data_IF_272214698882
#
_entry.id   IF_272214698882
#
_cell.length_a   1.000
_cell.length_b   1.000
_cell.length_c   1.000
_cell.angle_alpha   90.00
_cell.angle_beta   90.00
_cell.angle_gamma   90.00
#
_symmetry.space_group_name_H-M   'P 1'
#
loop_
_entity.id
_entity.type
_entity.pdbx_description
1 polymer ?
#
# COMPACT_ATOMS: atom_id res chain seq x y z
N UNK A 1 35.68 -37.48 -60.51
CA UNK A 1 36.39 -36.27 -60.39
C UNK A 1 35.84 -35.95 -58.84
N UNK A 2 36.92 -36.22 -58.13
CA UNK A 2 36.92 -36.12 -56.74
C UNK A 2 37.24 -34.55 -56.26
N UNK A 3 36.20 -33.79 -55.86
CA UNK A 3 36.37 -32.25 -55.46
C UNK A 3 36.24 -32.84 -53.74
N UNK A 4 37.07 -32.65 -53.05
CA UNK A 4 37.36 -32.54 -51.58
C UNK A 4 37.49 -31.48 -51.37
N UNK A 5 36.81 -30.44 -50.91
CA UNK A 5 37.00 -28.84 -50.26
C UNK A 5 37.00 -29.25 -48.94
N UNK A 6 38.50 -28.88 -48.55
CA UNK A 6 38.20 -28.83 -47.01
C UNK A 6 37.59 -27.45 -46.45
N UNK A 7 36.61 -27.74 -44.90
CA UNK A 7 36.35 -26.72 -43.99
C UNK A 7 37.12 -26.44 -43.39
N UNK A 8 38.16 -25.13 -43.12
CA UNK A 8 38.65 -24.71 -41.88
C UNK A 8 37.83 -24.38 -41.14
N UNK A 9 38.88 -24.85 -39.79
CA UNK A 9 38.34 -24.57 -38.52
C UNK A 9 38.71 -23.33 -38.58
N UNK A 10 37.26 -22.47 -37.79
CA UNK A 10 37.23 -21.28 -36.99
C UNK A 10 37.89 -21.24 -35.83
N UNK A 11 39.03 -20.85 -35.34
CA UNK A 11 39.72 -21.18 -33.59
C UNK A 11 38.61 -20.13 -32.81
N UNK A 12 38.33 -20.44 -31.64
CA UNK A 12 37.32 -20.19 -30.25
C UNK A 12 37.68 -18.77 -30.46
N UNK A 13 36.52 -17.92 -30.05
CA UNK A 13 36.12 -16.84 -29.77
C UNK A 13 35.90 -17.09 -27.89
N UNK A 14 37.42 -16.62 -27.44
CA UNK A 14 37.25 -16.64 -25.92
C UNK A 14 36.27 -15.49 -25.54
N UNK A 15 34.69 -15.71 -25.32
CA UNK A 15 34.56 -15.49 -24.22
C UNK A 15 34.65 -14.70 -23.14
N UNK A 16 35.16 -13.87 -22.61
CA UNK A 16 35.54 -12.90 -21.44
C UNK A 16 33.86 -13.13 -21.12
N UNK A 17 34.48 -14.13 -19.41
CA UNK A 17 32.98 -13.55 -18.71
C UNK A 17 32.69 -12.15 -18.37
N UNK A 18 31.47 -11.83 -18.59
CA UNK A 18 31.05 -10.84 -18.50
C UNK A 18 31.13 -10.67 -16.47
N UNK A 19 31.56 -9.63 -16.01
CA UNK A 19 31.56 -9.55 -14.74
C UNK A 19 30.25 -9.69 -14.15
N UNK A 20 29.34 -10.75 -13.59
CA UNK A 20 28.48 -10.54 -12.56
C UNK A 20 28.40 -9.80 -12.05
N UNK A 21 27.87 -8.69 -12.12
CA UNK A 21 27.56 -7.52 -11.05
C UNK A 21 26.85 -8.49 -9.81
N UNK A 22 26.92 -9.10 -8.59
CA UNK A 22 26.15 -9.40 -7.57
C UNK A 22 26.39 -8.10 -6.67
N UNK A 23 25.06 -7.25 -7.44
CA UNK A 23 25.11 -6.16 -7.01
C UNK A 23 23.67 -6.01 -6.02
N UNK A 24 24.22 -6.36 -4.78
CA UNK A 24 23.14 -6.04 -3.60
C UNK A 24 23.73 -4.50 -3.75
N UNK A 25 22.92 -3.42 -4.05
CA UNK A 25 22.85 -2.22 -3.84
C UNK A 25 23.10 -1.25 -2.72
N UNK A 26 24.85 -0.86 -2.92
CA UNK A 26 24.88 -0.44 -1.40
C UNK A 26 24.03 0.16 -0.43
N UNK A 27 22.87 1.06 -1.29
CA UNK A 27 21.99 1.65 -0.48
C UNK A 27 20.80 0.25 0.28
N UNK A 28 20.69 -0.73 -0.39
CA UNK A 28 19.70 -1.84 0.14
C UNK A 28 20.09 -1.87 2.04
N UNK A 29 21.22 -1.92 2.21
CA UNK A 29 21.44 -2.15 4.10
C UNK A 29 21.52 -0.21 4.60
N UNK A 30 21.53 0.50 3.84
CA UNK A 30 20.88 1.87 4.60
C UNK A 30 19.72 2.07 4.92
N UNK A 31 18.95 1.64 3.34
CA UNK A 31 17.50 1.99 3.87
C UNK A 31 16.47 1.02 4.42
N UNK A 32 17.28 0.01 4.90
CA UNK A 32 16.78 -0.94 5.80
C UNK A 32 16.95 -0.50 7.34
N UNK A 33 18.18 -0.01 6.96
CA UNK A 33 18.35 0.58 8.79
C UNK A 33 17.79 1.80 8.98
N UNK A 34 17.27 2.73 8.18
CA UNK A 34 16.79 4.16 8.27
C UNK A 34 15.11 3.37 8.80
N UNK A 35 15.00 2.44 7.93
CA UNK A 35 13.56 1.93 8.63
C UNK A 35 13.65 1.67 9.70
N UNK A 36 14.15 0.93 10.28
CA UNK A 36 14.24 -0.37 11.47
C UNK A 36 14.85 0.53 13.12
N UNK A 37 15.14 1.75 12.55
CA UNK A 37 15.61 3.48 13.16
C UNK A 37 14.06 3.64 13.90
N UNK A 38 13.08 4.25 12.40
CA UNK A 38 12.52 5.05 12.19
C UNK A 38 11.11 3.82 13.35
N UNK A 39 11.26 2.50 13.27
CA UNK A 39 10.14 1.82 13.59
C UNK A 39 10.21 1.86 14.99
N UNK A 40 11.57 2.05 15.96
CA UNK A 40 12.22 2.04 17.19
C UNK A 40 11.49 3.26 17.78
N UNK A 41 11.21 4.33 17.07
CA UNK A 41 10.51 5.41 16.82
C UNK A 41 8.94 5.35 16.86
N UNK A 42 8.75 4.50 16.90
CA UNK A 42 6.81 4.06 16.32
C UNK A 42 6.56 4.32 15.34
N UNK A 43 7.46 5.05 14.30
CA UNK A 43 7.24 5.36 13.05
C UNK A 43 6.83 4.41 11.98
N UNK A 44 5.82 3.91 11.14
CA UNK A 44 5.33 3.22 10.42
C UNK A 44 5.26 3.69 8.62
N UNK A 45 5.59 3.04 8.16
CA UNK A 45 5.56 3.62 6.66
C UNK A 45 4.63 2.89 5.95
N UNK A 46 3.39 3.59 5.45
CA UNK A 46 3.26 3.00 4.08
C UNK A 46 3.20 4.25 2.43
N UNK A 47 4.33 3.72 2.35
CA UNK A 47 5.26 4.25 1.12
C UNK A 47 4.89 4.14 -0.47
N UNK A 48 3.96 3.44 -0.74
CA UNK A 48 3.46 2.74 -1.88
C UNK A 48 2.28 2.13 -2.27
N UNK A 49 2.09 1.52 -3.04
CA UNK A 49 0.70 0.99 -3.61
C UNK A 49 0.87 0.19 -2.53
N UNK A 50 -0.46 -0.20 -1.71
CA UNK A 50 -1.24 -1.45 -1.17
C UNK A 50 -1.10 -2.84 -1.71
N UNK A 51 -0.41 -3.65 -1.00
CA UNK A 51 -0.09 -4.76 -1.68
C UNK A 51 -0.26 -5.93 -0.15
N UNK A 52 -0.78 -7.13 -0.83
CA UNK A 52 -0.42 -8.08 0.53
C UNK A 52 1.47 -7.93 0.97
N UNK A 53 2.22 -7.65 0.42
CA UNK A 53 3.41 -7.70 0.85
C UNK A 53 3.72 -6.75 2.14
N UNK A 54 3.14 -5.57 1.67
CA UNK A 54 3.59 -4.31 2.57
C UNK A 54 2.63 -4.27 3.53
N UNK A 55 1.01 -4.56 3.29
CA UNK A 55 0.22 -4.71 4.71
C UNK A 55 0.88 -5.51 5.57
N UNK A 56 0.66 -7.00 5.27
CA UNK A 56 1.57 -7.69 6.05
C UNK A 56 2.31 -7.44 6.85
N UNK A 57 3.49 -6.43 6.63
CA UNK A 57 4.49 -5.89 6.91
C UNK A 57 4.10 -5.45 7.92
N UNK A 58 3.19 -3.92 7.35
CA UNK A 58 2.50 -3.08 8.54
C UNK A 58 1.95 -3.68 9.77
N UNK A 59 1.08 -4.69 9.65
CA UNK A 59 0.27 -5.16 10.46
C UNK A 59 1.35 -6.19 11.65
N UNK A 60 2.68 -6.63 11.13
CA UNK A 60 3.90 -7.11 12.09
C UNK A 60 3.94 -5.84 12.78
N UNK A 61 4.32 -5.03 12.21
CA UNK A 61 4.82 -3.71 12.94
C UNK A 61 3.92 -3.19 13.49
N UNK A 62 2.85 -3.22 13.38
CA UNK A 62 1.95 -2.69 14.40
C UNK A 62 1.52 -3.78 15.61
N UNK A 63 1.75 -5.15 15.41
CA UNK A 63 1.32 -5.89 16.40
C UNK A 63 3.01 -5.90 17.09
N UNK A 64 4.13 -5.62 16.68
CA UNK A 64 5.45 -5.32 17.31
C UNK A 64 5.05 -4.26 18.04
N UNK A 65 5.00 -3.36 17.59
CA UNK A 65 5.16 -2.01 18.80
C UNK A 65 3.88 -2.08 19.87
N UNK A 66 2.75 -2.79 19.77
CA UNK A 66 1.67 -3.04 20.32
C UNK A 66 2.23 -3.91 21.45
N UNK A 67 2.37 -4.88 21.69
CA UNK A 67 3.55 -5.79 22.28
C UNK A 67 4.30 -5.45 22.72
N UNK A 68 5.11 -4.06 22.08
CA UNK A 68 6.38 -3.61 23.36
C UNK A 68 6.01 -2.68 24.24
N UNK A 69 5.23 -1.56 23.96
CA UNK A 69 3.79 -0.75 24.84
C UNK A 69 3.30 -0.92 23.97
N UNK A 70 2.03 -1.07 24.86
CA UNK A 70 0.75 -1.09 24.79
C UNK A 70 -0.19 0.62 24.69
N UNK A 71 0.44 1.44 25.86
CA UNK A 71 -0.05 2.62 25.96
C UNK A 71 0.29 3.80 24.99
N UNK A 72 1.89 3.55 24.39
CA UNK A 72 2.14 4.72 23.55
C UNK A 72 1.71 4.90 22.25
N UNK A 73 1.44 6.15 21.49
CA UNK A 73 0.90 6.48 20.14
C UNK A 73 2.15 5.58 19.21
N UNK A 74 1.34 5.17 18.03
CA UNK A 74 1.77 4.75 16.69
C UNK A 74 1.71 5.63 15.90
N UNK A 75 2.88 5.60 14.78
CA UNK A 75 2.64 6.84 13.81
C UNK A 75 2.58 6.08 12.61
N UNK A 76 1.57 6.32 11.93
CA UNK A 76 1.22 5.40 10.22
C UNK A 76 1.76 6.59 9.49
N UNK A 77 2.71 6.81 8.83
CA UNK A 77 2.86 7.69 7.30
C UNK A 77 3.14 7.11 6.48
N UNK A 78 1.69 8.12 5.53
CA UNK A 78 0.87 7.79 4.21
C UNK A 78 1.15 8.15 2.97
N UNK A 79 2.33 7.82 1.99
CA UNK A 79 2.13 8.24 1.00
C UNK A 79 1.87 7.14 -0.30
N UNK A 80 0.64 7.14 -0.42
CA UNK A 80 0.32 5.84 -1.19
C UNK A 80 -0.84 6.53 -2.16
N UNK A 81 -0.68 5.70 -3.39
CA UNK A 81 -1.97 5.61 -4.59
C UNK A 81 -3.25 5.09 -4.13
N UNK A 82 -2.97 4.03 -3.23
CA UNK A 82 -3.94 3.18 -2.34
C UNK A 82 -3.55 1.94 -3.23
N UNK A 83 -4.77 0.92 -3.61
CA UNK A 83 -4.41 -0.59 -4.33
C UNK A 83 -5.41 -1.35 -3.39
N UNK A 84 -4.84 -2.57 -3.39
CA UNK A 84 -5.52 -3.74 -2.43
C UNK A 84 -6.64 -3.41 -1.50
N UNK A 85 -8.26 -3.77 -1.50
CA UNK A 85 -9.07 -3.17 -0.81
C UNK A 85 -8.58 -3.84 0.66
N UNK A 86 -8.35 -5.66 0.26
CA UNK A 86 -8.60 -6.60 1.10
C UNK A 86 -6.95 -6.42 1.82
N UNK A 87 -5.65 -6.08 1.06
CA UNK A 87 -4.60 -5.70 1.99
C UNK A 87 -4.97 -4.35 3.08
N UNK A 88 -5.57 -3.33 2.55
CA UNK A 88 -6.11 -2.04 2.97
C UNK A 88 -6.73 -2.51 4.76
N UNK A 89 -7.86 -3.13 4.54
CA UNK A 89 -8.67 -3.35 5.30
C UNK A 89 -7.80 -4.43 6.82
N UNK A 90 -7.02 -5.50 6.43
CA UNK A 90 -6.51 -5.91 7.06
C UNK A 90 -5.58 -5.17 8.18
N UNK A 91 -5.00 -4.10 7.26
CA UNK A 91 -4.14 -3.07 8.18
C UNK A 91 -5.06 -2.23 9.19
N UNK A 92 -6.46 -1.92 8.34
CA UNK A 92 -7.20 -1.07 8.87
C UNK A 92 -7.57 -2.05 10.28
N UNK A 93 -8.11 -3.47 10.23
CA UNK A 93 -8.51 -4.38 11.23
C UNK A 93 -7.10 -4.59 12.35
N UNK A 94 -5.96 -4.32 12.11
CA UNK A 94 -5.17 -4.07 13.08
C UNK A 94 -4.77 -2.88 13.75
N UNK A 95 -4.85 -1.96 13.09
CA UNK A 95 -5.02 -0.61 13.35
C UNK A 95 -6.47 -0.79 14.74
N UNK A 96 -7.34 -1.07 14.70
CA UNK A 96 -8.35 -1.50 15.79
C UNK A 96 -8.34 -2.14 16.71
N UNK A 97 -7.84 -3.80 16.52
CA UNK A 97 -7.20 -4.60 17.07
C UNK A 97 -6.36 -4.04 18.38
N UNK A 98 -5.33 -3.40 18.26
CA UNK A 98 -4.79 -3.28 18.97
C UNK A 98 -5.11 -2.03 19.86
N UNK A 99 -4.63 -1.77 21.29
CA UNK A 99 -5.04 -0.85 22.14
C UNK A 99 -4.39 0.46 22.14
N UNK A 100 -3.31 0.57 21.25
CA UNK A 100 -2.69 1.96 20.51
C UNK A 100 -3.58 2.93 20.35
N UNK A 101 -3.20 3.91 20.55
CA UNK A 101 -3.48 5.19 19.39
C UNK A 101 -3.02 5.36 17.80
N UNK A 102 -3.26 4.94 17.27
CA UNK A 102 -2.78 5.24 15.57
C UNK A 102 -2.79 6.41 15.37
N UNK A 103 -2.21 6.70 15.27
CA UNK A 103 -1.84 8.60 14.50
C UNK A 103 -1.49 8.34 13.03
N UNK A 104 -2.79 9.29 12.27
CA UNK A 104 -2.04 8.83 10.53
C UNK A 104 -1.57 10.31 10.15
N UNK A 105 -0.58 10.05 9.37
CA UNK A 105 0.29 11.45 9.49
C UNK A 105 0.23 10.99 7.17
N UNK A 106 -0.39 12.02 6.25
CA UNK A 106 -0.29 11.85 4.55
C UNK A 106 0.57 13.22 4.65
N UNK A 107 2.10 12.61 3.57
CA UNK A 107 2.72 12.97 2.93
C UNK A 107 2.84 12.98 1.74
N UNK A 108 2.92 13.59 0.83
CA UNK A 108 2.87 13.38 -1.00
C UNK A 108 1.41 13.00 -1.70
N UNK A 109 0.95 11.81 -1.27
CA UNK A 109 0.10 11.31 -1.48
C UNK A 109 -1.04 10.42 -0.96
N UNK A 110 -2.56 10.79 -0.33
CA UNK A 110 -2.93 9.65 0.30
C UNK A 110 -4.26 9.74 -0.76
N UNK A 111 -4.39 8.35 -1.16
CA UNK A 111 -5.37 7.98 -2.19
C UNK A 111 -5.84 6.84 -1.78
N UNK A 112 -7.38 6.91 -2.38
CA UNK A 112 -7.97 5.61 -2.34
C UNK A 112 -7.86 4.79 -1.18
N UNK A 113 -7.46 3.80 -0.61
CA UNK A 113 -6.92 2.71 -0.03
C UNK A 113 -6.07 3.73 1.35
N UNK A 114 -5.54 4.46 0.48
CA UNK A 114 -4.23 5.55 2.03
C UNK A 114 -5.23 6.56 2.21
N UNK A 115 -6.36 7.06 1.38
CA UNK A 115 -6.89 7.99 2.20
C UNK A 115 -8.01 7.55 2.94
N UNK A 116 -8.85 6.15 3.36
CA UNK A 116 -9.33 5.35 3.97
C UNK A 116 -8.64 5.18 5.35
N UNK A 117 -7.04 5.10 5.23
CA UNK A 117 -6.35 4.56 6.29
C UNK A 117 -5.84 5.76 7.00
N UNK A 118 -5.96 6.79 5.99
CA UNK A 118 -5.79 8.11 6.58
C UNK A 118 -6.95 8.54 7.45
N UNK A 119 -8.30 8.35 6.99
CA UNK A 119 -9.00 8.76 8.14
C UNK A 119 -9.69 7.73 9.34
N UNK A 120 -9.34 6.77 8.92
CA UNK A 120 -8.97 5.59 9.77
C UNK A 120 -8.41 6.15 11.29
N UNK A 121 -7.67 7.04 11.35
CA UNK A 121 -6.22 7.07 12.36
C UNK A 121 -7.11 7.51 13.42
N UNK A 122 -7.06 7.27 14.86
CA UNK A 122 -7.45 8.28 15.93
C UNK A 122 -7.81 9.34 15.62
N UNK A 123 -8.98 9.18 16.39
CA UNK A 123 -10.06 10.81 16.28
C UNK A 123 -8.89 12.03 17.21
N UNK A 124 -8.83 13.10 16.33
CA UNK A 124 -7.65 13.93 16.64
C UNK A 124 -6.13 13.95 16.31
N UNK A 125 -6.05 12.60 16.08
CA UNK A 125 -4.41 12.55 15.96
C UNK A 125 -4.14 12.03 14.47
N UNK A 126 -4.91 12.87 13.13
CA UNK A 126 -4.97 12.45 12.06
C UNK A 126 -4.28 13.99 11.12
N UNK A 127 -3.50 13.65 10.65
CA UNK A 127 -2.26 14.70 10.01
C UNK A 127 -2.35 15.02 8.58
N UNK A 128 -1.97 15.88 8.03
CA UNK A 128 -1.37 16.23 6.89
C UNK A 128 -0.27 16.67 6.87
N UNK A 129 0.94 16.82 5.73
CA UNK A 129 2.05 17.93 5.61
C UNK A 129 1.13 18.86 4.55
N UNK A 130 1.84 20.36 4.63
CA UNK A 130 1.17 21.31 4.15
C UNK A 130 0.79 21.16 2.38
N UNK A 131 1.74 20.33 2.01
CA UNK A 131 1.67 19.82 0.46
C UNK A 131 0.46 18.40 0.46
N UNK A 132 0.61 18.26 0.97
CA UNK A 132 -0.08 16.54 1.11
C UNK A 132 -0.91 16.46 0.16
N UNK A 133 -1.48 15.67 -1.16
CA UNK A 133 -2.61 15.45 -1.86
C UNK A 133 -3.66 14.50 -0.99
N UNK A 134 -4.50 14.24 -0.68
CA UNK A 134 -5.95 13.82 -0.13
C UNK A 134 -7.18 12.81 -1.30
N UNK A 135 -7.00 12.39 -1.96
CA UNK A 135 -7.72 11.58 -2.98
C UNK A 135 -8.79 11.00 -2.90
N UNK A 136 -10.31 10.85 -2.75
CA UNK A 136 -10.57 9.71 -2.49
C UNK A 136 -11.71 9.66 -3.41
N UNK A 137 -11.64 8.45 -3.96
CA UNK A 137 -12.85 7.47 -5.15
C UNK A 137 -13.80 6.60 -4.55
N UNK A 138 -14.57 5.78 -5.58
CA UNK A 138 -15.09 4.46 -5.13
C UNK A 138 -13.75 3.49 -5.74
N UNK A 139 -14.41 2.44 -5.22
CA UNK A 139 -13.55 0.98 -5.13
C UNK A 139 -13.63 1.01 -6.87
N UNK A 140 -12.49 0.63 -7.65
CA UNK A 140 -12.40 0.53 -9.23
C UNK A 140 -11.60 -1.06 -9.10
N UNK A 141 -11.85 -1.86 -10.51
CA UNK A 141 -11.21 -2.97 -10.55
C UNK A 141 -11.60 -3.67 -11.62
N UNK A 142 -11.50 -4.66 -12.15
CA UNK A 142 -11.44 -5.03 -13.91
C UNK A 142 -12.61 -6.47 -12.78
N UNK A 143 -13.35 -6.77 -13.83
CA UNK A 143 -14.15 -8.23 -13.56
C UNK A 143 -13.96 -8.83 -14.76
N UNK A 144 -14.06 -10.64 -14.41
CA UNK A 144 -14.01 -11.16 -15.81
C UNK A 144 -14.41 -12.68 -15.30
N UNK A 145 -14.33 -13.72 -16.15
CA UNK A 145 -14.88 -14.69 -15.99
C UNK A 145 -15.66 -15.25 -16.76
N UNK A 146 -16.73 -16.04 -15.94
CA UNK A 146 -17.84 -16.90 -16.22
C UNK A 146 -19.07 -15.83 -16.20
N UNK A 147 -20.31 -15.69 -17.16
CA UNK A 147 -21.11 -14.91 -16.28
C UNK A 147 -21.56 -15.04 -14.64
N UNK A 148 -21.44 -16.06 -14.56
CA UNK A 148 -21.80 -16.30 -13.26
C UNK A 148 -20.69 -15.70 -12.15
N UNK A 149 -19.57 -15.62 -12.61
CA UNK A 149 -18.04 -15.23 -12.32
C UNK A 149 -18.44 -13.44 -12.07
N UNK A 150 -18.84 -13.18 -12.80
CA UNK A 150 -18.98 -11.77 -12.86
C UNK A 150 -20.13 -11.23 -12.10
N UNK A 151 -21.07 -11.92 -11.98
CA UNK A 151 -22.56 -11.42 -10.99
C UNK A 151 -21.82 -11.60 -9.95
N UNK A 152 -21.14 -12.22 -9.06
CA UNK A 152 -20.81 -12.39 -7.96
C UNK A 152 -19.61 -11.37 -7.59
N UNK A 153 -18.97 -11.09 -8.56
CA UNK A 153 -18.03 -10.20 -8.64
C UNK A 153 -18.23 -8.51 -8.10
N UNK A 154 -19.76 -8.50 -9.22
CA UNK A 154 -19.96 -7.35 -9.18
C UNK A 154 -21.17 -7.48 -7.54
N UNK A 155 -21.74 -7.99 -7.05
CA UNK A 155 -21.96 -8.10 -6.27
C UNK A 155 -21.37 -7.59 -5.16
N UNK A 156 -20.08 -8.29 -4.67
CA UNK A 156 -19.22 -8.35 -3.67
C UNK A 156 -18.27 -6.45 -4.12
N UNK A 157 -17.91 -6.03 -5.05
CA UNK A 157 -18.21 -5.06 -5.50
C UNK A 157 -18.62 -3.95 -5.01
N UNK A 158 -20.19 -4.20 -4.57
CA UNK A 158 -21.55 -3.43 -4.37
C UNK A 158 -21.12 -3.24 -3.26
N UNK A 159 -20.65 -4.34 -2.40
CA UNK A 159 -20.83 -4.70 -1.26
C UNK A 159 -19.79 -3.50 -0.45
N UNK A 160 -18.42 -3.86 -0.79
CA UNK A 160 -17.08 -3.43 -0.63
C UNK A 160 -17.62 -1.69 -0.47
N UNK A 161 -18.01 -1.05 -1.68
CA UNK A 161 -18.58 0.16 -1.27
C UNK A 161 -19.48 0.51 -0.82
N UNK A 162 -20.56 -0.23 0.00
CA UNK A 162 -21.22 0.28 0.82
C UNK A 162 -20.23 0.20 2.46
N UNK A 163 -19.52 -1.11 2.73
CA UNK A 163 -18.70 -1.13 3.64
C UNK A 163 -17.70 0.25 3.88
N UNK A 164 -16.89 0.50 2.68
CA UNK A 164 -16.23 1.73 2.65
C UNK A 164 -16.63 2.67 3.26
N UNK A 165 -17.90 3.24 2.21
CA UNK A 165 -18.67 4.39 3.01
C UNK A 165 -18.93 4.64 3.91
N UNK A 166 -19.44 3.29 4.79
CA UNK A 166 -20.23 3.55 6.04
C UNK A 166 -18.77 4.02 6.70
N UNK A 167 -17.79 3.20 6.76
CA UNK A 167 -16.43 2.93 7.35
C UNK A 167 -15.61 4.70 7.14
N UNK A 168 -15.86 5.29 6.25
CA UNK A 168 -15.28 6.61 6.35
C UNK A 168 -16.45 7.85 6.54
N UNK A 169 -17.60 7.12 6.87
CA UNK A 169 -18.78 8.00 7.24
C UNK A 169 -18.72 8.11 8.96
N UNK A 170 -18.10 6.65 9.26
CA UNK A 170 -17.98 6.63 10.71
C UNK A 170 -16.70 7.56 11.44
N UNK A 171 -15.72 7.78 10.63
CA UNK A 171 -14.45 7.74 11.18
C UNK A 171 -14.22 9.58 10.74
N UNK A 172 -15.41 9.88 9.57
CA UNK A 172 -15.49 11.57 9.02
C UNK A 172 -16.40 12.08 10.22
N UNK A 173 -17.51 11.63 10.86
CA UNK A 173 -18.66 11.85 11.31
C UNK A 173 -19.96 12.41 9.89
N UNK A 174 -19.79 12.21 8.63
CA UNK A 174 -20.12 12.63 7.85
C UNK A 174 -21.60 11.72 7.17
N UNK A 175 -22.32 12.19 6.78
CA UNK A 175 -23.49 11.05 6.29
C UNK A 175 -22.92 9.89 5.24
N UNK A 176 -23.59 8.80 4.90
CA UNK A 176 -23.06 7.75 3.81
C UNK A 176 -23.40 8.78 2.51
N UNK A 177 -24.25 9.49 2.77
CA UNK A 177 -24.81 9.51 0.98
C UNK A 177 -23.85 10.90 0.56
N UNK A 178 -23.04 11.58 1.84
CA UNK A 178 -22.06 12.64 1.17
C UNK A 178 -21.16 12.02 0.78
N UNK A 179 -20.90 10.95 1.53
CA UNK A 179 -19.20 9.98 1.30
C UNK A 179 -19.53 9.40 -0.44
N UNK A 180 -20.43 8.49 -0.12
CA UNK A 180 -21.18 7.83 -1.62
C UNK A 180 -21.17 8.89 -2.80
N UNK A 181 -21.92 10.02 -2.51
CA UNK A 181 -21.74 11.51 -3.71
C UNK A 181 -20.30 12.06 -3.39
N UNK A 182 -19.20 11.74 -2.92
CA UNK A 182 -18.00 12.72 -2.60
C UNK A 182 -16.91 11.93 -3.58
N UNK A 183 -17.34 10.36 -3.69
CA UNK A 183 -16.02 9.32 -3.90
C UNK A 183 -17.06 8.65 -5.51
N UNK A 184 -18.07 9.32 -5.62
CA UNK A 184 -17.83 8.73 -7.45
C UNK A 184 -17.07 8.85 -8.09
N UNK A 185 -16.57 9.74 -8.17
CA UNK A 185 -15.49 10.12 -9.27
C UNK A 185 -14.33 10.62 -8.23
N UNK A 186 -12.73 10.90 -8.91
CA UNK A 186 -11.80 11.49 -8.08
C UNK A 186 -12.20 13.06 -7.95
N UNK A 187 -12.19 12.66 -6.39
CA UNK A 187 -12.50 13.89 -5.57
C UNK A 187 -10.97 13.75 -4.41
N UNK A 188 -10.49 15.17 -4.86
CA UNK A 188 -9.16 15.93 -3.97
C UNK A 188 -9.61 17.17 -2.75
N UNK A 189 -9.30 16.62 -1.82
CA UNK A 189 -9.51 17.73 -0.60
C UNK A 189 -8.62 18.51 -0.53
N UNK A 190 -8.56 19.93 -0.23
CA UNK A 190 -7.90 20.85 0.49
C UNK A 190 -7.36 20.99 1.43
N UNK A 191 -6.49 21.13 1.78
CA UNK A 191 -5.63 20.59 3.01
C UNK A 191 -5.94 22.32 3.74
#
# INVERSE_FOLDING_TARGET
MDLSGRASSVEGVNETPSPQMNGASPYHGLDDNVYQRLLRERIVFLGSEVRDQNANAICAQLLLLSAEDPEADIFLHINSPGGSVDAGMAIYDTMNYIPNDVATVAMGLAASMGQFLLCAGTKGKRFALPHARIMMHQPSGGIGGSASDIKIQAQQSLLLKQQLGELIAHHTGRSVEEIVRDSDRDRFTPI
#
